data_IF_803141046313
#
_entry.id   IF_803141046313
#
_cell.length_a   1.000
_cell.length_b   1.000
_cell.length_c   1.000
_cell.angle_alpha   90.00
_cell.angle_beta   90.00
_cell.angle_gamma   90.00
#
_symmetry.space_group_name_H-M   'P 1'
#
loop_
_entity.id
_entity.type
_entity.pdbx_description
1 polymer ?
#
# COMPACT_ATOMS: atom_id res chain seq x y z
N UNK A 1 12.32 -29.49 -4.87
CA UNK A 1 12.79 -28.29 -4.64
C UNK A 1 14.07 -28.30 -3.47
N UNK A 2 14.64 -26.87 -3.81
CA UNK A 2 15.83 -26.93 -2.77
C UNK A 2 15.60 -26.39 -1.00
N UNK A 3 16.25 -26.67 -0.35
CA UNK A 3 15.77 -26.28 1.28
C UNK A 3 16.11 -24.58 1.35
N UNK A 4 15.29 -24.22 1.90
CA UNK A 4 15.59 -22.66 2.33
C UNK A 4 15.27 -22.32 3.82
N UNK A 5 15.12 -21.49 4.42
CA UNK A 5 15.52 -21.22 5.55
C UNK A 5 14.59 -19.70 5.72
N UNK A 6 13.72 -19.81 6.53
CA UNK A 6 13.12 -18.24 6.90
C UNK A 6 13.67 -17.84 8.23
N UNK A 7 14.76 -16.95 8.72
CA UNK A 7 15.04 -16.40 9.87
C UNK A 7 14.46 -15.04 9.60
N UNK A 8 13.84 -14.93 11.63
CA UNK A 8 13.49 -14.17 11.80
C UNK A 8 14.45 -13.33 12.89
N UNK A 9 14.06 -12.18 12.99
CA UNK A 9 15.32 -11.16 13.55
C UNK A 9 15.19 -11.54 15.42
N UNK A 10 13.69 -12.05 16.01
CA UNK A 10 13.94 -13.06 16.88
C UNK A 10 14.78 -14.21 17.08
N UNK A 11 15.20 -14.59 16.04
CA UNK A 11 16.00 -15.82 16.36
C UNK A 11 15.35 -17.20 15.67
N UNK A 12 14.04 -17.24 15.70
CA UNK A 12 13.23 -17.98 15.08
C UNK A 12 13.23 -18.48 13.86
N UNK A 13 13.46 -19.96 13.97
CA UNK A 13 14.27 -20.17 12.17
C UNK A 13 12.67 -21.43 11.51
N UNK A 14 12.51 -21.15 10.30
CA UNK A 14 11.51 -22.15 9.94
C UNK A 14 12.43 -22.80 8.77
N UNK A 15 12.27 -23.84 8.63
CA UNK A 15 12.86 -24.17 7.54
C UNK A 15 11.26 -24.91 6.42
N UNK A 16 11.57 -24.46 4.90
CA UNK A 16 10.79 -25.22 3.73
C UNK A 16 11.46 -25.28 3.12
N UNK A 17 10.77 -24.92 1.32
CA UNK A 17 11.18 -25.06 0.32
C UNK A 17 11.38 -24.27 -0.51
N UNK A 18 12.50 -24.25 -1.73
CA UNK A 18 12.42 -22.79 -2.40
C UNK A 18 11.67 -22.81 -3.51
N UNK A 19 10.85 -21.77 -3.75
CA UNK A 19 9.92 -21.54 -5.26
C UNK A 19 10.35 -20.27 -5.44
N UNK A 20 9.76 -19.96 -6.65
CA UNK A 20 10.40 -18.60 -6.84
C UNK A 20 11.95 -18.47 -7.71
N UNK A 21 12.80 -17.43 -7.52
CA UNK A 21 14.15 -17.03 -7.85
C UNK A 21 14.66 -17.73 -7.05
N UNK A 22 15.76 -18.32 -7.12
CA UNK A 22 16.58 -19.05 -6.43
C UNK A 22 17.41 -18.01 -5.75
N UNK A 23 16.90 -17.19 -4.86
CA UNK A 23 18.18 -16.04 -4.42
C UNK A 23 17.84 -15.92 -2.67
N UNK A 24 18.70 -14.84 -2.13
CA UNK A 24 18.24 -14.21 -0.61
C UNK A 24 17.35 -13.17 -0.99
N UNK A 25 16.50 -12.98 0.54
CA UNK A 25 16.10 -12.15 0.78
C UNK A 25 16.46 -11.47 1.66
N UNK A 26 16.51 -10.05 2.08
CA UNK A 26 16.57 -9.44 3.51
C UNK A 26 14.98 -8.05 3.42
N UNK A 27 13.85 -8.47 4.30
CA UNK A 27 13.34 -7.26 4.82
C UNK A 27 12.47 -7.47 5.98
N UNK A 28 11.24 -6.43 5.98
CA UNK A 28 10.66 -6.57 6.90
C UNK A 28 9.41 -7.51 6.63
N UNK A 29 9.06 -8.64 7.64
CA UNK A 29 8.64 -9.89 7.72
C UNK A 29 6.97 -8.75 7.90
N UNK A 30 5.79 -9.37 7.36
CA UNK A 30 4.49 -8.74 7.22
C UNK A 30 3.56 -10.26 6.86
N UNK A 31 2.37 -10.17 7.38
CA UNK A 31 1.73 -10.58 6.52
C UNK A 31 -0.12 -10.22 6.72
N UNK A 32 -0.53 -10.92 5.56
CA UNK A 32 -1.83 -11.02 4.78
C UNK A 32 -2.28 -11.50 5.13
N UNK A 33 -3.81 -11.60 5.77
CA UNK A 33 -4.76 -12.86 5.61
C UNK A 33 -5.21 -12.59 4.94
N UNK A 34 -5.69 -11.94 3.48
CA UNK A 34 -7.12 -11.90 2.61
C UNK A 34 -6.69 -13.64 1.90
N UNK A 35 -8.18 -14.03 1.91
CA UNK A 35 -7.86 -15.05 1.46
C UNK A 35 -8.21 -15.18 -0.52
N UNK A 36 -8.10 -13.92 -1.10
CA UNK A 36 -7.99 -13.80 -2.40
C UNK A 36 -7.36 -12.50 -2.39
N UNK A 37 -6.95 -12.20 -3.84
CA UNK A 37 -5.97 -10.89 -4.34
C UNK A 37 -4.68 -11.00 -4.06
N UNK A 38 -4.21 -12.08 -4.38
CA UNK A 38 -2.95 -12.41 -4.17
C UNK A 38 -2.14 -11.68 -5.01
N UNK A 39 -2.16 -12.29 -6.27
CA UNK A 39 -2.07 -11.06 -7.50
C UNK A 39 -1.87 -9.52 -7.54
N UNK A 40 -2.67 -9.06 -6.37
CA UNK A 40 -2.82 -7.54 -6.78
C UNK A 40 -1.91 -7.64 -5.27
N UNK A 41 -2.03 -8.42 -4.48
CA UNK A 41 -0.45 -8.36 -2.87
C UNK A 41 0.56 -8.44 -3.60
N UNK A 42 0.80 -9.71 -4.54
CA UNK A 42 2.05 -9.36 -4.56
C UNK A 42 2.32 -8.48 -5.54
N UNK A 43 2.08 -7.18 -6.76
CA UNK A 43 2.09 -6.52 -7.26
C UNK A 43 2.29 -4.96 -6.91
N UNK A 44 1.54 -5.12 -5.52
CA UNK A 44 1.14 -3.76 -4.47
C UNK A 44 2.83 -2.88 -4.51
N UNK A 45 2.69 -2.24 -4.94
CA UNK A 45 4.20 -1.25 -4.46
C UNK A 45 4.69 -0.55 -2.57
N UNK A 46 3.16 -0.60 -2.21
CA UNK A 46 3.27 -0.56 -0.82
C UNK A 46 3.88 -1.43 0.02
N UNK A 47 4.27 -2.57 -0.65
CA UNK A 47 5.02 -3.56 -0.06
C UNK A 47 6.52 -3.40 -0.39
N UNK A 48 7.19 -2.81 -0.66
CA UNK A 48 8.57 -2.35 -1.24
C UNK A 48 9.36 -2.29 -0.28
N UNK A 49 10.41 -3.04 0.12
CA UNK A 49 11.35 -3.39 1.05
C UNK A 49 11.33 -5.10 2.06
N UNK A 50 9.76 -5.57 2.04
CA UNK A 50 8.95 -6.14 3.16
C UNK A 50 8.96 -7.69 2.52
N UNK A 51 8.95 -8.51 3.10
CA UNK A 51 9.04 -10.09 3.26
C UNK A 51 7.47 -10.28 3.36
N UNK A 52 6.23 -10.96 2.27
CA UNK A 52 5.39 -10.65 2.53
C UNK A 52 5.09 -12.53 2.56
N UNK A 53 4.10 -12.86 4.03
CA UNK A 53 3.43 -14.10 4.22
C UNK A 53 2.11 -13.61 3.97
N UNK A 54 1.69 -14.67 2.65
CA UNK A 54 0.01 -15.16 2.80
C UNK A 54 -0.24 -15.70 3.74
N UNK A 55 -1.03 -15.41 4.58
CA UNK A 55 -1.68 -17.01 5.24
C UNK A 55 -2.74 -18.06 4.65
N UNK A 56 -3.27 -17.45 3.85
CA UNK A 56 -4.11 -18.35 3.10
C UNK A 56 -3.41 -19.62 2.78
N UNK A 57 -4.12 -20.71 2.95
CA UNK A 57 -3.69 -22.54 2.98
C UNK A 57 -2.61 -22.29 1.83
N UNK A 58 -3.38 -22.28 0.43
CA UNK A 58 -2.89 -22.41 -0.80
C UNK A 58 -2.80 -21.25 -1.57
N UNK A 59 -1.95 -20.64 -2.12
CA UNK A 59 -1.40 -19.75 -2.96
C UNK A 59 -1.54 -19.82 -4.43
N UNK A 60 -1.78 -19.17 -5.34
CA UNK A 60 -1.53 -19.79 -6.98
C UNK A 60 -2.86 -20.33 -7.80
N UNK A 61 -3.90 -20.40 -7.02
CA UNK A 61 -5.05 -21.41 -7.56
C UNK A 61 -5.57 -20.43 -8.81
N UNK A 62 -5.73 -19.55 -9.09
CA UNK A 62 -6.24 -18.68 -10.14
C UNK A 62 -5.17 -18.57 -11.34
N UNK A 63 -3.64 -18.53 -10.90
CA UNK A 63 -2.95 -18.21 -11.63
C UNK A 63 -2.55 -16.49 -11.38
N UNK A 64 -1.63 -15.90 -12.25
CA UNK A 64 -1.15 -15.12 -12.00
C UNK A 64 -1.72 -13.98 -13.66
N UNK A 65 -2.24 -12.62 -13.29
CA UNK A 65 -2.93 -12.21 -14.41
C UNK A 65 -2.90 -11.16 -14.59
N UNK A 66 -2.19 -10.49 -16.23
CA UNK A 66 -1.40 -9.20 -15.78
C UNK A 66 -3.05 -7.74 -15.31
N UNK A 67 -4.04 -8.34 -15.71
CA UNK A 67 -5.54 -7.39 -15.38
C UNK A 67 -5.45 -7.38 -13.52
N UNK A 68 -4.86 -7.97 -13.16
CA UNK A 68 -5.12 -7.95 -11.72
C UNK A 68 -3.88 -7.14 -11.15
N UNK A 69 -2.58 -6.32 -11.60
CA UNK A 69 -1.63 -6.02 -11.14
C UNK A 69 -1.97 -4.80 -11.14
N UNK A 70 -1.19 -4.73 -9.64
CA UNK A 70 -1.28 -2.80 -9.15
C UNK A 70 -0.04 -2.28 -9.71
N UNK A 71 0.78 -2.85 -10.31
CA UNK A 71 2.20 -2.26 -10.94
C UNK A 71 2.55 -2.89 -12.12
N UNK A 72 3.19 -2.09 -12.72
CA UNK A 72 4.62 -2.74 -13.91
C UNK A 72 5.39 -3.30 -13.08
N UNK A 73 5.26 -3.54 -11.70
CA UNK A 73 6.93 -4.17 -11.45
C UNK A 73 6.61 -4.52 -9.53
N UNK A 74 7.02 -5.89 -9.26
CA UNK A 74 6.32 -6.28 -7.94
C UNK A 74 7.82 -5.53 -7.30
N UNK A 75 7.22 -4.78 -5.93
CA UNK A 75 8.15 -4.29 -5.00
C UNK A 75 8.23 -4.89 -3.75
N UNK A 76 7.67 -6.09 -3.57
CA UNK A 76 8.46 -6.87 -2.30
C UNK A 76 9.79 -7.35 -2.44
N UNK A 77 10.14 -7.79 -1.56
CA UNK A 77 11.36 -8.40 -1.39
C UNK A 77 11.60 -9.96 -1.51
N UNK A 78 10.46 -10.86 -0.86
CA UNK A 78 10.80 -12.11 -0.72
C UNK A 78 9.14 -12.39 -0.49
N UNK A 79 8.84 -13.53 -0.27
CA UNK A 79 7.28 -14.24 -0.49
C UNK A 79 7.36 -15.63 0.33
N UNK A 80 6.34 -15.70 1.31
CA UNK A 80 6.28 -16.91 2.06
C UNK A 80 4.98 -17.23 2.15
N UNK A 81 5.11 -18.52 2.02
CA UNK A 81 3.32 -19.39 1.82
C UNK A 81 3.32 -20.56 2.71
N UNK A 82 2.43 -21.18 3.12
CA UNK A 82 2.35 -22.59 3.22
C UNK A 82 2.53 -23.83 2.15
N UNK A 83 1.43 -23.24 1.31
CA UNK A 83 1.31 -24.02 0.05
C UNK A 83 1.22 -23.27 -1.46
N UNK A 84 2.12 -23.89 -2.59
CA UNK A 84 1.98 -23.42 -3.86
C UNK A 84 0.87 -24.03 -4.49
N UNK A 85 0.08 -23.72 -5.56
CA UNK A 85 -0.22 -24.18 -6.70
C UNK A 85 0.88 -24.34 -8.00
N UNK A 86 1.24 -25.23 -8.53
CA UNK A 86 2.02 -25.04 -9.38
C UNK A 86 0.72 -25.50 -10.90
N UNK A 87 -0.02 -26.25 -11.00
CA UNK A 87 -1.14 -26.14 -12.33
C UNK A 87 -2.46 -25.14 -11.74
N UNK A 88 -2.32 -24.02 -11.96
CA UNK A 88 -3.69 -23.55 -12.13
C UNK A 88 -4.83 -23.91 -12.52
N UNK A 89 -6.15 -23.62 -12.17
CA UNK A 89 -7.13 -24.36 -13.09
C UNK A 89 -8.33 -22.80 -12.67
N UNK A 90 -7.35 -21.53 -13.78
CA UNK A 90 -8.68 -20.58 -14.42
C UNK A 90 -8.44 -20.15 -15.53
N UNK A 91 -9.35 -20.02 -16.24
CA UNK A 91 -9.81 -19.47 -17.57
C UNK A 91 -8.52 -18.08 -17.81
N UNK A 92 -8.19 -17.10 -16.80
CA UNK A 92 -7.53 -16.15 -16.74
C UNK A 92 -6.34 -15.78 -16.67
N UNK A 93 -5.48 -17.20 -16.40
CA UNK A 93 -4.81 -17.32 -15.73
C UNK A 93 -3.29 -17.55 -17.10
N UNK A 94 -2.38 -16.87 -16.81
CA UNK A 94 -1.72 -16.38 -17.77
C UNK A 94 -0.58 -16.59 -17.36
N UNK A 95 -0.40 -16.70 -16.30
CA UNK A 95 1.62 -18.04 -15.65
C UNK A 95 1.10 -18.30 -14.10
N UNK A 96 2.15 -19.24 -13.73
CA UNK A 96 2.16 -19.28 -12.33
C UNK A 96 2.38 -18.46 -11.41
N UNK A 97 2.31 -18.85 -10.05
CA UNK A 97 2.76 -17.52 -9.07
C UNK A 97 4.80 -17.93 -9.30
N UNK A 98 5.31 -19.36 -9.48
CA UNK A 98 6.30 -19.43 -9.55
C UNK A 98 7.13 -18.77 -10.90
N UNK A 99 6.33 -18.82 -11.87
CA UNK A 99 6.79 -18.01 -12.76
C UNK A 99 7.05 -16.75 -12.54
N UNK A 100 6.38 -15.95 -12.54
CA UNK A 100 6.19 -14.42 -11.96
C UNK A 100 7.43 -13.99 -11.05
N UNK A 101 7.07 -15.22 -9.79
CA UNK A 101 7.98 -15.13 -8.92
C UNK A 101 9.65 -14.79 -9.67
N UNK A 102 10.22 -15.96 -10.58
CA UNK A 102 11.29 -16.15 -10.77
C UNK A 102 11.53 -14.86 -12.09
N UNK A 103 10.56 -14.80 -13.00
CA UNK A 103 10.47 -13.47 -13.80
C UNK A 103 10.84 -12.42 -13.17
N UNK A 104 10.83 -11.91 -11.67
CA UNK A 104 10.84 -10.89 -11.50
C UNK A 104 11.88 -11.12 -10.37
N UNK A 105 13.01 -12.09 -10.40
CA UNK A 105 13.96 -12.34 -9.42
C UNK A 105 13.47 -12.13 -7.50
N UNK A 106 12.31 -12.62 -7.50
CA UNK A 106 11.73 -12.60 -5.76
C UNK A 106 12.34 -14.13 -5.62
N UNK A 107 12.67 -14.39 -4.46
CA UNK A 107 13.22 -15.38 -3.76
C UNK A 107 11.81 -15.66 -2.65
N UNK A 108 11.63 -16.54 -2.90
CA UNK A 108 10.27 -17.28 -2.23
C UNK A 108 10.24 -19.04 -1.77
N UNK A 109 9.50 -18.61 -0.45
CA UNK A 109 9.59 -20.02 0.32
C UNK A 109 8.72 -20.41 1.10
N UNK A 110 8.19 -21.84 0.73
CA UNK A 110 6.95 -22.39 1.01
C UNK A 110 6.96 -23.65 2.07
N UNK A 111 5.99 -24.46 2.32
CA UNK A 111 6.10 -25.24 3.26
C UNK A 111 6.37 -24.75 5.11
N UNK A 112 6.13 -23.32 5.08
CA UNK A 112 6.07 -22.69 6.44
C UNK A 112 4.81 -22.53 7.14
N UNK A 113 5.16 -22.81 8.48
CA UNK A 113 3.88 -22.60 9.31
C UNK A 113 3.22 -21.32 9.39
N UNK A 114 2.61 -20.72 8.35
CA UNK A 114 1.99 -19.39 8.29
C UNK A 114 0.85 -18.97 9.45
N UNK A 115 0.62 -19.92 10.08
CA UNK A 115 -0.42 -19.69 11.28
C UNK A 115 0.69 -19.59 12.89
N UNK A 116 1.58 -20.30 12.54
CA UNK A 116 2.27 -20.00 13.78
C UNK A 116 3.40 -18.76 13.71
N UNK A 117 3.60 -18.24 12.64
CA UNK A 117 4.26 -16.79 11.85
C UNK A 117 3.33 -15.70 12.07
N UNK A 118 2.30 -15.75 12.19
CA UNK A 118 1.52 -14.73 12.18
C UNK A 118 0.79 -15.02 13.46
N UNK A 119 1.11 -15.66 14.49
CA UNK A 119 1.03 -15.42 15.73
C UNK A 119 2.31 -14.62 16.58
N UNK A 120 3.45 -14.75 15.98
CA UNK A 120 4.61 -14.77 16.09
C UNK A 120 4.63 -13.01 15.91
N UNK A 121 3.93 -12.77 14.86
CA UNK A 121 4.33 -11.11 14.48
C UNK A 121 3.22 -10.75 15.56
N UNK A 122 2.02 -11.36 15.54
CA UNK A 122 0.64 -10.31 15.63
C UNK A 122 1.22 -9.97 17.79
N UNK A 123 2.44 -11.12 18.24
CA UNK A 123 2.69 -10.99 19.79
C UNK A 123 3.54 -10.41 19.54
N UNK A 124 4.78 -10.38 18.51
CA UNK A 124 5.83 -9.58 19.28
C UNK A 124 6.11 -8.49 18.03
N UNK A 125 5.13 -8.23 17.05
CA UNK A 125 5.05 -7.08 15.92
C UNK A 125 5.98 -7.49 14.48
N UNK A 126 5.53 -6.80 13.65
CA UNK A 126 6.47 -6.67 12.02
C UNK A 126 7.99 -6.55 12.66
N UNK A 127 8.72 -7.29 12.62
CA UNK A 127 10.42 -7.55 12.54
C UNK A 127 10.84 -7.99 11.10
N UNK A 128 12.27 -7.59 11.40
CA UNK A 128 13.04 -8.08 10.12
C UNK A 128 13.24 -9.38 10.01
N UNK A 129 13.12 -10.28 8.90
CA UNK A 129 13.28 -11.68 8.15
C UNK A 129 14.41 -11.79 7.06
N UNK A 130 15.17 -12.57 6.80
CA UNK A 130 15.72 -13.32 5.65
C UNK A 130 15.35 -14.53 5.24
N UNK A 131 15.33 -14.76 4.02
CA UNK A 131 15.32 -16.17 3.23
C UNK A 131 16.32 -16.17 2.72
N UNK A 132 17.08 -17.29 3.14
CA UNK A 132 18.50 -17.59 3.07
C UNK A 132 18.66 -19.61 2.92
N UNK A 133 19.79 -19.66 2.48
CA UNK A 133 20.08 -21.07 1.62
C UNK A 133 20.53 -21.98 3.14
N UNK A 134 21.60 -20.94 3.93
CA UNK A 134 21.83 -21.93 5.13
C UNK A 134 21.86 -20.48 6.09
N UNK A 135 21.80 -20.50 7.43
CA UNK A 135 21.45 -19.64 8.19
C UNK A 135 23.35 -19.71 8.71
N UNK A 136 23.72 -18.85 8.58
CA UNK A 136 25.21 -17.82 9.37
C UNK A 136 24.72 -17.27 11.00
N UNK A 137 25.65 -17.30 11.41
CA UNK A 137 25.98 -17.07 13.15
C UNK A 137 25.94 -15.78 12.66
N UNK A 138 25.96 -14.86 12.19
CA UNK A 138 25.74 -13.59 12.62
C UNK A 138 24.17 -13.25 11.62
N UNK A 139 23.79 -13.93 10.75
CA UNK A 139 22.46 -13.74 10.30
C UNK A 139 21.15 -13.04 11.28
N UNK A 140 21.10 -13.45 12.43
CA UNK A 140 19.91 -12.75 13.26
C UNK A 140 21.00 -11.06 13.72
N UNK A 141 22.02 -11.30 13.87
CA UNK A 141 22.90 -10.03 14.24
C UNK A 141 22.51 -8.68 13.13
N UNK A 142 22.96 -9.44 11.78
CA UNK A 142 22.48 -8.77 10.52
C UNK A 142 21.18 -7.80 10.50
N UNK A 143 20.44 -8.76 10.61
CA UNK A 143 18.52 -8.83 11.06
C UNK A 143 18.27 -7.04 11.48
N UNK A 144 18.87 -7.25 12.53
CA UNK A 144 18.44 -6.30 13.54
C UNK A 144 18.84 -4.91 12.74
N UNK A 145 19.86 -5.01 12.14
CA UNK A 145 20.37 -3.49 11.65
C UNK A 145 19.98 -2.90 10.51
N UNK A 146 18.86 -3.62 9.73
CA UNK A 146 18.44 -3.74 9.14
C UNK A 146 17.05 -2.05 8.33
N UNK A 147 17.26 -1.89 7.81
CA UNK A 147 16.37 -0.29 7.58
C UNK A 147 16.19 -0.57 6.02
N UNK A 148 14.77 -0.36 5.82
CA UNK A 148 14.01 0.27 4.53
C UNK A 148 14.35 1.48 4.78
N UNK A 149 14.69 2.35 3.50
CA UNK A 149 15.14 3.48 3.06
C UNK A 149 14.65 4.14 1.80
N UNK A 150 14.81 5.20 1.37
CA UNK A 150 14.38 5.64 0.10
C UNK A 150 13.05 4.66 -0.37
N UNK A 151 11.95 4.51 0.55
CA UNK A 151 11.34 3.80 -0.25
C UNK A 151 10.30 4.36 -1.83
N UNK A 152 9.74 5.95 -0.94
CA UNK A 152 9.01 6.24 -2.22
C UNK A 152 9.98 6.44 -3.67
N UNK A 153 11.47 7.11 -3.53
CA UNK A 153 12.28 6.62 -4.77
C UNK A 153 12.30 5.71 -5.45
N UNK A 154 12.18 4.36 -5.05
CA UNK A 154 12.49 3.75 -5.43
C UNK A 154 11.22 2.92 -6.14
N UNK A 155 10.14 3.22 -5.79
CA UNK A 155 8.18 2.71 -6.57
C UNK A 155 7.95 3.80 -7.71
N UNK A 156 8.42 4.97 -7.22
CA UNK A 156 8.06 6.33 -7.77
C UNK A 156 8.81 6.45 -9.46
N UNK A 157 7.66 6.16 -10.59
CA UNK A 157 7.87 6.13 -11.83
C UNK A 157 8.58 7.71 -12.05
N UNK A 158 8.58 7.76 -13.59
CA UNK A 158 8.52 8.92 -14.25
C UNK A 158 7.31 9.63 -14.72
N UNK A 159 7.20 11.06 -14.97
CA UNK A 159 5.97 11.50 -15.77
C UNK A 159 5.17 10.53 -16.32
N UNK A 160 4.06 9.94 -16.20
CA UNK A 160 2.83 9.63 -16.85
C UNK A 160 1.56 9.86 -17.09
N UNK A 161 1.19 9.80 -18.29
CA UNK A 161 -0.19 10.34 -18.30
C UNK A 161 -1.29 9.60 -18.84
N UNK A 162 -2.37 9.33 -17.76
CA UNK A 162 -3.15 8.17 -18.15
C UNK A 162 -4.57 9.07 -18.48
N UNK A 163 -4.76 9.07 -19.58
CA UNK A 163 -6.15 9.37 -20.62
C UNK A 163 -7.58 9.09 -19.73
N UNK A 164 -8.34 9.45 -19.37
CA UNK A 164 -9.67 9.44 -19.25
C UNK A 164 -10.08 8.35 -20.27
N UNK A 165 -11.07 7.41 -19.78
CA UNK A 165 -12.13 6.52 -20.91
C UNK A 165 -13.15 7.27 -21.33
N UNK A 166 -13.17 7.45 -22.48
CA UNK A 166 -14.54 8.33 -23.09
C UNK A 166 -14.35 9.82 -23.52
N UNK A 167 -14.71 10.68 -22.66
CA UNK A 167 -14.80 11.69 -23.08
C UNK A 167 -14.21 12.60 -21.27
N UNK A 168 -12.82 13.34 -21.95
CA UNK A 168 -12.26 14.35 -20.39
C UNK A 168 -13.35 15.25 -20.16
N UNK A 169 -13.36 14.68 -18.66
CA UNK A 169 -13.97 16.00 -18.04
C UNK A 169 -13.55 16.87 -16.96
N UNK A 170 -12.53 16.00 -16.47
CA UNK A 170 -11.68 16.74 -15.20
C UNK A 170 -9.79 16.03 -15.61
N UNK A 171 -9.48 16.77 -14.47
CA UNK A 171 -7.75 16.85 -15.00
C UNK A 171 -7.32 16.78 -13.12
N UNK A 172 -6.82 15.79 -13.06
CA UNK A 172 -6.11 14.83 -11.81
C UNK A 172 -4.03 15.16 -11.72
N UNK A 173 -4.07 15.80 -11.01
CA UNK A 173 -2.39 15.97 -10.71
C UNK A 173 -2.47 14.55 -9.72
N UNK A 174 -1.15 13.86 -9.45
CA UNK A 174 -1.04 13.24 -8.70
C UNK A 174 0.79 12.86 -8.77
N UNK A 175 1.53 13.19 -7.52
CA UNK A 175 2.53 13.01 -7.35
C UNK A 175 2.76 11.04 -7.04
N UNK A 176 3.73 10.36 -7.83
CA UNK A 176 3.55 9.10 -7.66
C UNK A 176 4.25 8.50 -6.29
N UNK A 177 3.70 8.40 -5.09
CA UNK A 177 4.46 7.59 -4.32
C UNK A 177 3.98 6.01 -4.40
N UNK A 178 3.69 5.61 -5.31
CA UNK A 178 3.26 3.92 -5.37
C UNK A 178 1.93 3.60 -5.55
N UNK A 179 1.63 4.96 -6.36
CA UNK A 179 0.13 4.22 -7.21
C UNK A 179 -0.09 2.94 -7.49
N UNK A 180 -1.50 2.46 -7.21
CA UNK A 180 -1.92 1.79 -7.89
C UNK A 180 -2.58 1.62 -9.03
N UNK A 181 -2.73 0.97 -10.24
CA UNK A 181 -3.36 0.92 -11.19
C UNK A 181 -4.57 0.68 -10.82
N UNK A 182 -5.48 0.32 -10.00
CA UNK A 182 -6.54 0.06 -9.66
C UNK A 182 -7.57 1.34 -9.17
N UNK A 183 -6.76 2.40 -8.60
CA UNK A 183 -6.77 3.78 -8.09
C UNK A 183 -6.93 4.69 -8.92
N UNK A 184 -5.86 4.66 -10.15
CA UNK A 184 -5.78 5.43 -11.65
C UNK A 184 -6.96 4.65 -11.75
N UNK A 185 -7.47 3.70 -12.26
CA UNK A 185 -8.56 2.79 -13.16
C UNK A 185 -9.56 3.60 -12.84
N UNK A 186 -9.77 3.85 -11.60
CA UNK A 186 -11.59 4.24 -10.67
C UNK A 186 -11.19 5.64 -11.00
N UNK A 187 -10.50 6.54 -11.48
CA UNK A 187 -11.13 7.84 -11.83
C UNK A 187 -10.72 8.33 -13.09
N UNK A 188 -9.80 7.38 -14.09
CA UNK A 188 -9.70 7.68 -15.49
C UNK A 188 -11.18 6.91 -16.43
N UNK A 189 -11.95 5.89 -15.74
CA UNK A 189 -13.38 5.32 -15.99
C UNK A 189 -14.23 6.21 -15.48
N UNK A 190 -13.87 6.89 -14.79
CA UNK A 190 -15.02 8.53 -14.31
C UNK A 190 -14.98 9.79 -15.09
N UNK A 191 -13.94 9.67 -16.13
CA UNK A 191 -13.85 10.81 -16.96
C UNK A 191 -12.53 11.94 -16.62
N UNK A 192 -12.10 11.41 -15.90
CA UNK A 192 -10.54 11.95 -15.37
C UNK A 192 -9.64 11.31 -15.85
N UNK A 193 -8.58 12.65 -16.82
CA UNK A 193 -7.45 12.51 -17.04
C UNK A 193 -6.10 12.41 -15.78
N UNK A 194 -5.81 11.38 -15.45
CA UNK A 194 -4.60 11.48 -14.06
C UNK A 194 -3.12 11.20 -14.89
N UNK A 195 -2.75 12.77 -14.11
CA UNK A 195 -1.02 12.85 -14.61
C UNK A 195 -0.17 12.64 -13.06
N UNK A 196 0.60 11.66 -13.76
CA UNK A 196 1.59 11.00 -12.68
C UNK A 196 2.41 11.95 -12.54
N UNK A 197 2.76 12.34 -11.66
CA UNK A 197 4.47 13.15 -11.41
C UNK A 197 5.36 12.29 -10.42
N UNK A 198 7.03 12.31 -10.80
CA UNK A 198 7.95 12.00 -10.04
C UNK A 198 7.11 11.78 -8.57
N UNK A 199 7.76 10.98 -7.32
CA UNK A 199 7.28 11.60 -5.92
C UNK A 199 8.08 12.83 -5.42
N UNK A 200 9.05 13.48 -5.88
CA UNK A 200 9.39 14.52 -5.09
C UNK A 200 9.63 15.44 -6.02
N UNK A 201 7.87 15.64 -6.88
CA UNK A 201 7.53 16.80 -7.38
C UNK A 201 7.49 17.85 -6.68
N UNK A 202 7.56 19.27 -6.70
CA UNK A 202 6.93 19.97 -5.61
C UNK A 202 5.82 20.68 -6.34
N UNK A 203 5.18 21.82 -5.29
CA UNK A 203 3.72 21.89 -5.43
C UNK A 203 3.50 22.87 -6.30
N UNK A 204 4.94 23.53 -7.34
CA UNK A 204 4.37 24.58 -8.19
C UNK A 204 4.32 23.74 -9.68
N UNK A 205 5.03 22.59 -9.48
CA UNK A 205 5.40 21.78 -10.71
C UNK A 205 3.80 20.94 -10.85
N UNK A 206 2.93 20.47 -9.57
CA UNK A 206 1.81 19.98 -9.64
C UNK A 206 0.83 20.65 -10.12
N UNK A 207 0.93 22.37 -9.64
CA UNK A 207 -0.35 22.88 -10.08
C UNK A 207 0.03 23.71 -11.26
N UNK A 208 1.55 23.58 -12.04
CA UNK A 208 1.40 24.04 -13.35
C UNK A 208 0.84 23.31 -14.25
N UNK A 209 0.02 21.68 -13.92
CA UNK A 209 -0.44 21.23 -14.63
C UNK A 209 -2.08 21.50 -14.71
N UNK A 210 -2.43 22.82 -13.93
CA UNK A 210 -3.61 23.29 -13.64
C UNK A 210 -4.72 22.57 -13.47
N UNK A 211 -4.53 21.19 -12.25
CA UNK A 211 -6.00 20.67 -12.08
C UNK A 211 -6.69 20.72 -12.01
N UNK A 212 -7.73 19.95 -11.73
CA UNK A 212 -9.35 20.07 -11.07
C UNK A 212 -9.14 20.07 -9.96
N UNK A 213 -8.66 18.82 -9.45
CA UNK A 213 -8.00 18.65 -8.03
C UNK A 213 -6.74 17.36 -7.89
N UNK A 214 -6.41 16.96 -6.94
CA UNK A 214 -5.07 16.74 -6.42
C UNK A 214 -5.44 14.95 -5.84
N UNK A 215 -4.59 13.95 -5.77
CA UNK A 215 -4.62 12.60 -4.97
C UNK A 215 -3.39 12.98 -5.06
N UNK A 216 -3.21 12.69 -3.53
CA UNK A 216 -2.12 11.60 -2.37
C UNK A 216 -2.17 10.09 -2.39
N UNK A 217 -1.36 9.39 -3.31
CA UNK A 217 -1.72 7.89 -3.39
C UNK A 217 -0.93 7.36 -1.79
N UNK A 218 -1.44 6.17 -2.24
CA UNK A 218 -0.81 4.94 -0.98
C UNK A 218 0.48 4.71 -1.39
N UNK A 219 1.23 4.38 -0.18
CA UNK A 219 3.01 3.95 -0.81
C UNK A 219 3.74 3.51 0.09
N UNK A 220 4.67 2.82 0.58
CA UNK A 220 5.75 2.50 1.04
C UNK A 220 6.13 3.00 1.88
N UNK A 221 7.16 2.92 3.30
CA UNK A 221 7.75 3.10 4.55
C UNK A 221 7.66 4.20 5.31
N UNK A 222 8.06 4.86 6.16
CA UNK A 222 7.79 5.52 7.65
C UNK A 222 7.01 7.08 6.46
N UNK A 223 5.97 7.68 6.59
CA UNK A 223 5.48 8.69 6.57
C UNK A 223 6.24 9.77 6.77
N UNK A 224 7.14 9.75 8.42
CA UNK A 224 7.57 11.00 8.96
C UNK A 224 9.03 10.90 8.25
N UNK A 225 9.51 9.94 7.26
CA UNK A 225 10.44 10.09 6.85
C UNK A 225 10.39 10.92 5.38
N UNK A 226 9.70 11.42 5.21
CA UNK A 226 9.08 11.98 3.74
C UNK A 226 9.11 13.62 3.82
N UNK A 227 9.74 14.17 4.32
CA UNK A 227 9.83 15.87 4.54
C UNK A 227 9.56 16.53 3.47
N UNK A 228 10.23 15.76 2.62
CA UNK A 228 10.02 16.92 1.33
C UNK A 228 8.22 16.86 0.81
N UNK A 229 7.89 15.49 0.95
CA UNK A 229 6.92 15.58 0.50
C UNK A 229 5.89 16.28 1.40
N UNK A 230 5.85 16.06 2.64
CA UNK A 230 4.78 16.53 3.87
C UNK A 230 5.23 18.60 3.38
N UNK A 231 6.25 18.79 3.03
CA UNK A 231 6.20 20.25 3.08
C UNK A 231 5.38 20.59 1.78
N UNK A 232 5.75 20.12 0.42
CA UNK A 232 5.13 20.11 -0.89
C UNK A 232 3.19 19.88 -0.26
N UNK A 233 2.48 19.27 0.16
CA UNK A 233 1.51 18.89 0.78
C UNK A 233 1.24 19.96 1.62
N UNK A 234 2.09 20.44 2.41
CA UNK A 234 2.04 21.91 3.35
C UNK A 234 1.03 22.81 2.35
N UNK A 235 2.04 23.02 1.16
CA UNK A 235 1.75 24.35 0.21
C UNK A 235 0.92 23.76 -0.82
N UNK A 236 0.50 22.89 -1.35
CA UNK A 236 -0.90 22.56 -1.46
C UNK A 236 -2.11 22.80 -1.13
N UNK A 237 -1.86 22.82 0.28
CA UNK A 237 -3.18 22.53 1.60
C UNK A 237 -4.53 23.94 0.79
N UNK A 238 -5.58 23.82 0.40
CA UNK A 238 -6.40 24.93 -0.12
C UNK A 238 -6.24 25.85 -1.11
N UNK A 239 -5.70 25.24 -1.45
CA UNK A 239 -5.11 25.60 -3.21
C UNK A 239 -6.10 24.81 -4.06
N UNK A 240 -6.36 23.33 -4.49
CA UNK A 240 -6.98 22.73 -4.88
C UNK A 240 -7.77 21.75 -4.07
N UNK A 241 -8.60 21.03 -4.60
CA UNK A 241 -9.78 19.95 -3.60
C UNK A 241 -8.54 18.62 -3.58
N UNK A 242 -8.05 17.85 -2.13
CA UNK A 242 -7.44 16.84 -2.31
C UNK A 242 -7.99 15.95 -1.79
N UNK A 243 -7.44 14.78 -2.50
CA UNK A 243 -8.12 13.09 -1.88
C UNK A 243 -6.73 12.63 -1.51
N UNK A 244 -6.72 12.49 -0.18
CA UNK A 244 -5.58 11.43 0.33
C UNK A 244 -6.01 9.83 0.35
N UNK A 245 -4.99 9.12 0.33
CA UNK A 245 -5.12 7.76 0.55
C UNK A 245 -3.89 7.04 0.79
N UNK A 246 -3.81 6.28 1.78
CA UNK A 246 -2.66 5.30 2.34
C UNK A 246 -1.79 6.04 2.80
N UNK A 247 -0.58 6.00 2.65
CA UNK A 247 0.38 7.22 2.93
C UNK A 247 -0.08 8.61 2.51
N UNK A 248 -0.63 8.85 1.58
CA UNK A 248 -1.54 9.96 1.04
C UNK A 248 -1.90 10.63 2.39
N UNK A 249 -3.14 9.92 3.01
CA UNK A 249 -3.76 10.55 4.15
C UNK A 249 -2.92 10.80 5.37
N UNK A 250 -1.81 9.94 5.71
CA UNK A 250 -0.67 10.07 6.60
C UNK A 250 0.15 11.38 6.79
N UNK A 251 -0.02 11.18 5.14
CA UNK A 251 1.26 12.69 4.71
C UNK A 251 0.37 13.97 4.87
N UNK A 252 -0.77 13.97 4.33
CA UNK A 252 -1.46 15.41 4.58
C UNK A 252 -2.20 15.50 6.17
N UNK A 253 -2.12 14.38 7.39
CA UNK A 253 -2.04 14.45 8.69
C UNK A 253 -0.93 15.19 8.87
N UNK A 254 0.24 14.38 8.46
CA UNK A 254 1.40 15.26 8.91
C UNK A 254 1.92 16.83 8.48
N UNK A 255 0.97 17.24 7.22
CA UNK A 255 1.34 18.28 6.38
C UNK A 255 0.64 19.34 7.63
N UNK A 256 -0.52 19.19 8.31
CA UNK A 256 -1.20 19.72 8.99
C UNK A 256 -0.88 19.56 10.27
N UNK A 257 0.24 19.07 10.78
CA UNK A 257 1.03 19.19 11.90
C UNK A 257 0.96 17.93 13.23
N UNK A 258 -0.37 17.01 12.55
CA UNK A 258 -0.55 15.83 13.41
C UNK A 258 0.58 15.15 13.76
N UNK A 259 0.35 13.80 13.82
CA UNK A 259 1.56 12.72 14.61
C UNK A 259 1.48 11.59 13.66
N UNK A 260 2.07 10.74 13.32
CA UNK A 260 2.00 9.29 13.20
C UNK A 260 2.77 8.30 13.89
N UNK A 261 2.16 7.21 14.33
CA UNK A 261 3.15 6.02 15.01
C UNK A 261 2.91 4.75 13.99
N UNK A 262 3.77 3.89 14.54
CA UNK A 262 3.94 2.39 13.64
C UNK A 262 3.33 2.01 14.67
N UNK A 263 2.29 0.56 13.75
CA UNK A 263 1.27 0.14 14.49
C UNK A 263 2.73 -1.36 14.68
N UNK A 264 1.65 -2.40 15.90
CA UNK A 264 2.58 -3.53 16.27
C UNK A 264 2.65 -4.38 14.98
N UNK A 265 2.10 -4.93 14.35
CA UNK A 265 1.56 -5.75 13.41
C UNK A 265 1.02 -4.90 11.92
N UNK A 266 0.27 -4.18 12.00
CA UNK A 266 -0.22 -2.86 10.79
C UNK A 266 -1.46 -3.73 10.71
N UNK A 267 -2.24 -3.32 9.13
CA UNK A 267 -3.61 -3.72 8.56
C UNK A 267 -3.15 -3.66 7.31
N UNK A 268 -3.36 -5.11 6.98
CA UNK A 268 -3.17 -6.09 5.94
C UNK A 268 -4.26 -7.08 5.37
N UNK A 269 -4.94 -6.98 4.34
CA UNK A 269 -5.77 -7.79 3.77
C UNK A 269 -7.07 -7.36 3.42
N UNK A 270 -8.07 -8.07 2.95
CA UNK A 270 -9.20 -7.48 2.31
C UNK A 270 -10.79 -7.40 3.75
N UNK A 271 -10.54 -7.84 4.43
CA UNK A 271 -11.15 -7.92 5.65
C UNK A 271 -11.31 -6.74 6.79
N UNK A 272 -10.92 -5.93 6.61
CA UNK A 272 -10.52 -4.96 7.90
C UNK A 272 -12.17 -4.02 8.16
N UNK A 273 -12.30 -4.44 9.06
CA UNK A 273 -13.75 -3.23 9.90
C UNK A 273 -13.85 -2.23 10.00
N UNK A 274 -14.20 -1.15 8.98
CA UNK A 274 -13.92 0.11 9.52
C UNK A 274 -15.22 0.58 9.64
N UNK A 275 -15.33 1.95 10.94
CA UNK A 275 -16.79 2.47 11.42
C UNK A 275 -16.65 3.56 10.58
N UNK A 276 -18.17 3.87 9.45
CA UNK A 276 -18.66 5.05 9.63
C UNK A 276 -18.69 6.17 10.39
N UNK A 277 -18.73 7.12 10.89
CA UNK A 277 -18.73 7.50 12.18
C UNK A 277 -20.58 8.31 11.89
N UNK A 278 -20.79 8.84 10.90
CA UNK A 278 -21.84 9.47 11.08
C UNK A 278 -22.61 8.72 10.19
N UNK A 279 -22.38 7.62 9.30
CA UNK A 279 -23.36 6.49 9.02
C UNK A 279 -23.65 5.43 9.48
N UNK A 280 -22.84 5.33 10.80
CA UNK A 280 -22.85 4.52 11.97
C UNK A 280 -22.63 2.65 11.42
N UNK A 281 -22.08 2.79 10.03
CA UNK A 281 -21.85 1.45 8.94
C UNK A 281 -20.84 0.88 9.53
N UNK A 282 -20.55 -0.44 9.54
CA UNK A 282 -19.56 -0.73 9.30
C UNK A 282 -18.90 -1.31 7.85
N UNK A 283 -17.97 -0.83 7.56
CA UNK A 283 -17.42 -1.62 6.13
C UNK A 283 -16.34 -2.17 6.20
N UNK A 284 -16.30 -3.25 4.95
CA UNK A 284 -15.14 -4.02 5.05
C UNK A 284 -14.29 -3.67 3.77
N UNK A 285 -13.00 -3.23 4.56
CA UNK A 285 -12.24 -2.74 3.74
C UNK A 285 -10.72 -3.47 3.56
N UNK A 286 -10.25 -2.93 2.26
CA UNK A 286 -8.40 -3.73 1.89
C UNK A 286 -8.03 -2.51 2.94
N UNK A 287 -6.72 -3.00 3.33
CA UNK A 287 -5.95 -2.24 3.67
C UNK A 287 -4.62 -3.00 3.79
N UNK A 288 -3.21 -2.32 3.71
CA UNK A 288 -2.06 -2.42 3.47
C UNK A 288 -1.38 -1.66 4.15
N UNK A 289 -0.84 -1.45 5.43
CA UNK A 289 -0.73 -0.09 5.88
C UNK A 289 0.57 -0.99 7.05
N UNK A 290 1.22 -0.03 7.66
CA UNK A 290 2.11 -0.13 9.35
C UNK A 290 1.88 0.49 9.96
N UNK A 291 1.79 2.21 9.62
CA UNK A 291 1.29 3.31 10.45
C UNK A 291 0.09 4.18 10.40
N UNK A 292 -0.17 4.62 11.32
CA UNK A 292 -1.20 5.14 11.98
C UNK A 292 -1.22 6.41 11.99
N UNK A 293 -2.56 7.86 12.14
CA UNK A 293 -2.36 8.69 12.49
C UNK A 293 -2.60 8.83 13.95
N UNK A 294 -1.92 9.43 14.90
CA UNK A 294 -2.20 9.64 15.87
C UNK A 294 -3.90 10.66 15.90
N UNK A 295 -4.54 10.17 16.86
CA UNK A 295 -5.98 11.07 17.05
C UNK A 295 -5.99 12.03 17.35
N UNK A 296 -5.32 12.06 18.89
CA UNK A 296 -5.11 13.46 19.70
C UNK A 296 -4.28 14.52 19.01
N UNK A 297 -3.55 14.50 18.06
CA UNK A 297 -2.83 15.81 17.28
C UNK A 297 -3.53 16.10 15.94
N UNK A 298 -4.24 15.57 16.27
CA UNK A 298 -5.65 16.39 15.04
C UNK A 298 -5.45 17.86 14.89
N UNK A 299 -5.45 18.49 13.97
CA UNK A 299 -6.07 19.85 14.59
C UNK A 299 -7.57 20.18 14.60
N UNK A 300 -7.77 21.09 15.32
CA UNK A 300 -9.50 21.29 16.11
C UNK A 300 -10.22 21.39 15.01
N UNK A 301 -9.72 21.40 13.53
CA UNK A 301 -10.99 21.98 12.14
C UNK A 301 -10.75 20.54 11.76
N UNK A 302 -10.34 19.72 11.76
CA UNK A 302 -9.78 18.00 11.21
C UNK A 302 -11.28 17.43 11.91
N UNK A 303 -12.01 16.59 10.91
CA UNK A 303 -13.61 15.53 11.29
C UNK A 303 -12.75 14.53 11.41
N UNK A 304 -12.57 13.77 12.60
CA UNK A 304 -12.52 11.90 11.90
C UNK A 304 -13.73 11.26 11.66
N UNK A 305 -13.72 10.70 10.66
CA UNK A 305 -14.59 10.35 9.74
C UNK A 305 -15.22 8.75 10.18
N UNK A 306 -13.99 7.96 9.50
CA UNK A 306 -13.77 6.40 9.98
C UNK A 306 -12.68 5.84 11.08
N UNK A 307 -13.17 5.05 11.80
CA UNK A 307 -12.17 4.72 12.74
C UNK A 307 -12.29 2.81 12.37
N UNK A 308 -11.29 2.05 12.78
CA UNK A 308 -11.11 0.93 13.00
C UNK A 308 -12.24 -0.15 13.70
N UNK A 309 -12.39 -0.96 13.99
CA UNK A 309 -13.61 -1.51 14.57
C UNK A 309 -12.36 -2.33 15.96
N UNK A 310 -11.58 -3.13 15.69
CA UNK A 310 -10.62 -3.52 16.51
C UNK A 310 -9.98 -2.69 17.18
N UNK A 311 -9.62 -1.92 16.65
CA UNK A 311 -8.46 -0.93 17.78
C UNK A 311 -8.50 0.32 17.50
N UNK A 312 -9.72 1.07 16.69
CA UNK A 312 -9.94 1.81 17.51
C UNK A 312 -9.10 3.15 16.40
N UNK A 313 -8.25 2.40 15.91
CA UNK A 313 -7.24 3.36 14.74
C UNK A 313 -8.00 4.15 14.17
N UNK A 314 -7.15 5.61 13.39
CA UNK A 314 -8.03 6.81 12.51
C UNK A 314 -7.99 6.14 11.23
N UNK A 315 -9.49 6.02 10.49
CA UNK A 315 -9.32 5.35 9.19
C UNK A 315 -9.48 6.85 7.96
N UNK A 316 -10.43 7.32 8.39
CA UNK A 316 -10.19 8.58 7.13
C UNK A 316 -10.78 10.07 8.36
N UNK A 317 -10.40 10.88 7.62
CA UNK A 317 -10.28 12.39 8.06
C UNK A 317 -10.57 13.20 6.71
N UNK A 318 -11.79 14.38 7.60
CA UNK A 318 -12.29 15.56 6.58
C UNK A 318 -11.53 16.84 7.11
N UNK A 319 -10.93 17.27 5.82
CA UNK A 319 -10.71 18.79 6.35
C UNK A 319 -11.77 19.64 5.94
N UNK A 320 -12.53 20.15 6.24
CA UNK A 320 -13.46 20.72 5.29
C UNK A 320 -13.11 22.28 4.77
N UNK A 321 -12.28 23.44 5.75
CA UNK A 321 -11.99 24.76 5.93
C UNK A 321 -10.38 24.08 4.32
N UNK A 322 -10.31 22.92 4.49
CA UNK A 322 -8.70 22.85 3.53
C UNK A 322 -9.01 22.39 2.14
N UNK A 323 -10.50 21.63 1.96
CA UNK A 323 -11.34 21.25 0.72
C UNK A 323 -10.64 19.89 0.33
N UNK A 324 -10.34 19.28 2.12
CA UNK A 324 -10.00 17.91 1.68
C UNK A 324 -10.46 16.88 2.53
N UNK A 325 -9.82 15.54 1.95
CA UNK A 325 -10.59 14.49 2.73
C UNK A 325 -9.56 13.10 3.00
N UNK A 326 -9.37 11.96 3.49
CA UNK A 326 -8.82 11.28 3.29
C UNK A 326 -8.66 10.12 4.05
N UNK A 327 -8.33 9.03 3.43
CA UNK A 327 -9.15 7.45 3.67
C UNK A 327 -7.28 6.87 3.79
N UNK A 328 -7.63 5.67 4.92
CA UNK A 328 -6.13 5.09 5.30
C UNK A 328 -6.30 3.54 4.70
N UNK A 329 -7.55 3.33 3.77
CA UNK A 329 -8.15 2.01 3.36
C UNK A 329 -8.26 2.60 1.49
N UNK A 330 -8.19 1.18 1.06
CA UNK A 330 -8.45 1.74 -0.48
C UNK A 330 -9.81 2.18 -0.91
N UNK A 331 -9.72 3.00 -1.06
CA UNK A 331 -11.43 3.84 -1.82
C UNK A 331 -12.10 2.56 -2.54
N UNK A 332 -13.75 2.87 -2.21
CA UNK A 332 -14.42 2.63 -3.22
C UNK A 332 -14.68 3.38 -4.36
N UNK A 333 -15.08 3.18 -5.26
CA UNK A 333 -15.57 3.73 -6.65
C UNK A 333 -16.86 4.66 -6.50
N UNK A 334 -17.10 4.05 -5.36
CA UNK A 334 -19.07 4.95 -5.43
C UNK A 334 -18.91 6.25 -4.31
N UNK A 335 -18.29 5.77 -3.05
CA UNK A 335 -18.83 7.05 -2.10
C UNK A 335 -17.19 7.91 -2.03
N UNK A 336 -16.26 7.49 -2.48
CA UNK A 336 -14.72 8.30 -2.46
C UNK A 336 -14.94 8.67 -3.78
N UNK A 337 -14.38 8.28 -4.83
CA UNK A 337 -14.57 8.86 -5.89
C UNK A 337 -15.85 10.01 -6.40
N UNK A 338 -16.93 9.55 -6.11
CA UNK A 338 -17.97 10.38 -6.17
C UNK A 338 -17.80 11.84 -5.18
N UNK A 339 -17.51 11.94 -4.08
CA UNK A 339 -17.44 12.89 -3.28
C UNK A 339 -16.04 13.46 -3.94
N UNK A 340 -15.17 13.23 -4.24
CA UNK A 340 -13.88 13.70 -4.57
C UNK A 340 -14.23 14.42 -6.09
N UNK A 341 -14.91 13.99 -6.56
CA UNK A 341 -15.50 14.72 -8.53
C UNK A 341 -16.44 15.88 -8.02
N UNK A 342 -17.34 15.63 -6.80
CA UNK A 342 -18.38 16.64 -6.40
C UNK A 342 -17.62 17.85 -5.92
N UNK A 343 -16.53 17.63 -5.31
CA UNK A 343 -15.65 18.58 -4.92
C UNK A 343 -14.96 19.45 -5.69
N UNK A 344 -14.48 18.52 -6.94
CA UNK A 344 -13.81 19.72 -8.12
C UNK A 344 -14.84 20.04 -8.84
N UNK A 345 -16.25 19.66 -8.96
CA UNK A 345 -17.29 20.57 -9.59
C UNK A 345 -17.48 21.86 -9.08
N UNK A 346 -17.69 21.70 -7.38
CA UNK A 346 -18.25 22.90 -6.97
C UNK A 346 -16.84 23.72 -6.77
N UNK A 347 -15.68 23.38 -6.82
CA UNK A 347 -14.36 24.24 -6.93
C UNK A 347 -14.47 25.25 -8.81
N UNK A 348 -14.89 24.36 -9.59
CA UNK A 348 -14.83 24.52 -10.95
C UNK A 348 -16.02 25.60 -10.97
N UNK A 349 -17.18 25.87 -10.54
CA UNK A 349 -18.38 26.59 -10.38
C UNK A 349 -17.92 27.93 -9.67
N UNK A 350 -17.04 27.73 -8.77
CA UNK A 350 -16.93 29.17 -7.88
C UNK A 350 -15.74 30.10 -8.37
N UNK A 351 -14.87 29.58 -9.86
CA UNK A 351 -13.79 30.17 -10.67
C UNK A 351 -14.78 31.00 -11.76
#
# INVERSE_FOLDING_TARGET
MKRKYLVLANGKIFEGESFGYDGTAVGELVFNTAAVGYTEAVTEPSYYGQILAQTFPVIGNSGMNAEDFESDKPRLFGYVVREYCDEPSNFRSEMTVDEFLKANKIPAICGIDTRELTEILRDNGTMNAAIVDEVAEDTVKNLAKHKITDALKKVSGKKKVHKAVGKELYSIAMPDYGANASLIKMFTEKGCKVTCLPYNADAEQLLALDPDGIILPQGPGDPAENAACIDTVKQLTGKKPIFGVGLGHQLFALAQGAKTEKLKFGHRGASQPVKDIESGKVLITSQNHGYTVIPDTLPGTAKITHTNVNDATVEGVDYPTLKAFTLQFAPDAKSACEKFIKMMEEEKVCR
#
